data_IF_459120737900
#
_entry.id   IF_459120737900
#
_cell.length_a   1.000
_cell.length_b   1.000
_cell.length_c   1.000
_cell.angle_alpha   90.00
_cell.angle_beta   90.00
_cell.angle_gamma   90.00
#
_symmetry.space_group_name_H-M   'P 1'
#
loop_
_entity.id
_entity.type
_entity.pdbx_description
1 polymer ?
#
# COMPACT_ATOMS: atom_id res chain seq x y z
N UNK A 1 80.85 -69.69 -9.85
CA UNK A 1 79.96 -69.94 -8.33
C UNK A 1 79.85 -69.08 -7.51
N UNK A 2 78.27 -68.91 -7.86
CA UNK A 2 77.00 -69.82 -7.40
C UNK A 2 76.23 -69.14 -7.24
N UNK A 3 75.05 -68.49 -8.26
CA UNK A 3 73.90 -69.22 -8.93
C UNK A 3 72.68 -69.35 -6.92
N UNK A 4 71.52 -68.95 -8.06
CA UNK A 4 70.79 -69.17 -6.95
C UNK A 4 70.41 -68.47 -5.61
N UNK A 5 68.87 -68.17 -5.35
CA UNK A 5 67.66 -68.52 -5.85
C UNK A 5 66.59 -67.33 -5.35
N UNK A 6 65.44 -66.83 -5.52
CA UNK A 6 64.05 -66.57 -5.41
C UNK A 6 63.08 -67.87 -4.89
N UNK A 7 62.22 -67.69 -4.45
CA UNK A 7 60.94 -66.64 -4.26
C UNK A 7 60.07 -66.56 -2.91
N UNK A 8 59.14 -66.19 -2.60
CA UNK A 8 57.81 -65.54 -3.73
C UNK A 8 56.96 -64.27 -2.64
N UNK A 9 56.43 -63.71 -3.26
CA UNK A 9 55.06 -63.03 -3.69
C UNK A 9 54.33 -63.21 -2.09
N UNK A 10 53.90 -61.74 -1.55
CA UNK A 10 52.59 -61.55 -0.92
C UNK A 10 52.07 -60.21 -1.14
N UNK A 11 51.14 -60.23 -1.49
CA UNK A 11 49.53 -59.14 -0.86
C UNK A 11 49.95 -57.72 -1.38
N UNK A 12 49.07 -56.95 -2.73
CA UNK A 12 48.59 -55.73 -2.50
C UNK A 12 47.53 -55.51 -1.79
N UNK A 13 48.34 -54.56 -0.79
CA UNK A 13 47.49 -54.03 0.15
C UNK A 13 46.74 -52.78 -1.03
N UNK A 14 45.64 -52.94 -1.06
CA UNK A 14 44.96 -51.98 -1.72
C UNK A 14 44.75 -50.41 -0.51
N UNK A 15 44.48 -49.36 -1.11
CA UNK A 15 44.96 -48.21 -0.56
C UNK A 15 42.87 -48.65 -0.03
N UNK A 16 42.81 -47.68 1.63
CA UNK A 16 41.55 -47.88 1.76
C UNK A 16 40.36 -47.23 1.05
N UNK A 17 39.62 -47.88 0.84
CA UNK A 17 38.47 -47.01 -0.10
C UNK A 17 37.95 -45.43 0.75
N UNK A 18 37.87 -44.67 -0.33
CA UNK A 18 37.73 -43.43 0.00
C UNK A 18 36.52 -43.38 0.87
N UNK A 19 36.11 -41.86 1.89
CA UNK A 19 35.02 -41.23 1.94
C UNK A 19 34.02 -41.17 1.23
N UNK A 20 32.80 -41.39 1.29
CA UNK A 20 31.78 -40.76 0.52
C UNK A 20 31.26 -39.66 0.68
N UNK A 21 31.71 -38.59 -0.03
CA UNK A 21 31.71 -37.24 -0.32
C UNK A 21 32.55 -36.32 -0.26
N UNK A 22 33.88 -36.98 -1.06
CA UNK A 22 34.59 -35.99 -1.59
C UNK A 22 34.13 -35.46 -2.52
N UNK A 23 34.60 -34.13 -2.94
CA UNK A 23 34.49 -33.07 -3.93
C UNK A 23 35.00 -33.44 -5.22
N UNK A 24 35.16 -33.70 -6.44
CA UNK A 24 34.89 -33.93 -7.47
C UNK A 24 36.28 -34.00 -7.58
N UNK A 25 37.03 -32.54 -7.01
CA UNK A 25 38.53 -31.95 -7.24
C UNK A 25 39.49 -32.93 -5.91
N UNK A 26 39.30 -33.81 -5.19
CA UNK A 26 39.92 -34.01 -4.23
C UNK A 26 40.49 -34.99 -4.49
N UNK A 27 40.61 -35.64 -5.34
CA UNK A 27 41.74 -36.91 -6.13
C UNK A 27 42.68 -36.36 -7.40
N UNK A 28 42.15 -34.97 -7.26
CA UNK A 28 43.10 -34.54 -8.22
C UNK A 28 44.43 -33.45 -7.85
N UNK A 29 45.38 -33.65 -8.09
CA UNK A 29 46.75 -33.38 -7.89
C UNK A 29 47.18 -31.96 -8.97
N UNK A 30 47.01 -30.99 -8.27
CA UNK A 30 47.62 -29.62 -8.84
C UNK A 30 49.00 -29.66 -8.46
N UNK A 31 49.90 -29.30 -9.51
CA UNK A 31 51.14 -28.54 -9.04
C UNK A 31 51.62 -27.45 -9.36
N UNK A 32 51.68 -27.18 -8.46
CA UNK A 32 51.77 -25.23 -8.26
C UNK A 32 53.36 -24.39 -7.80
N UNK A 33 53.77 -23.96 -8.05
CA UNK A 33 55.25 -22.87 -7.76
C UNK A 33 54.71 -23.35 -6.14
N UNK A 34 56.15 -22.58 -5.57
CA UNK A 34 56.14 -22.68 -4.11
C UNK A 34 55.79 -21.14 -3.84
N UNK A 35 56.01 -20.04 -5.18
CA UNK A 35 55.50 -19.14 -5.07
C UNK A 35 54.78 -18.67 -4.93
N UNK A 36 53.54 -19.34 -5.70
CA UNK A 36 51.93 -19.31 -5.91
C UNK A 36 51.26 -20.03 -4.68
N UNK A 37 51.60 -20.73 -4.13
CA UNK A 37 51.34 -21.53 -2.75
C UNK A 37 51.46 -20.40 -2.00
N UNK A 38 52.47 -19.71 -1.66
CA UNK A 38 52.12 -18.63 -0.56
C UNK A 38 51.58 -17.38 -0.73
N UNK A 39 51.42 -16.94 -2.07
CA UNK A 39 50.85 -15.96 -2.60
C UNK A 39 49.04 -16.92 -1.83
N UNK A 40 48.29 -17.93 -2.29
CA UNK A 40 47.30 -18.35 -1.96
C UNK A 40 47.12 -18.49 -0.72
N UNK A 41 48.33 -18.46 0.35
CA UNK A 41 48.09 -18.46 1.58
C UNK A 41 47.94 -17.35 2.53
N UNK A 42 48.37 -16.70 1.73
CA UNK A 42 48.62 -15.06 1.99
C UNK A 42 47.06 -14.65 1.69
N UNK A 43 46.45 -15.01 0.75
CA UNK A 43 45.03 -14.13 0.32
C UNK A 43 43.97 -14.83 1.36
N UNK A 44 43.94 -16.00 1.41
CA UNK A 44 43.54 -16.56 2.65
C UNK A 44 43.65 -15.88 4.05
N UNK A 45 44.57 -15.85 4.32
CA UNK A 45 44.61 -15.38 5.43
C UNK A 45 44.19 -14.07 5.47
N UNK A 46 44.61 -12.96 3.94
CA UNK A 46 44.00 -11.86 4.06
C UNK A 46 42.61 -11.61 4.12
N UNK A 47 41.58 -12.60 3.65
CA UNK A 47 39.98 -12.82 3.47
C UNK A 47 39.87 -13.05 4.67
N UNK A 48 40.73 -14.10 5.40
CA UNK A 48 39.92 -14.68 6.93
C UNK A 48 39.91 -13.05 7.36
N UNK A 49 40.73 -12.36 7.84
CA UNK A 49 40.90 -10.96 8.79
C UNK A 49 40.15 -9.90 8.03
N UNK A 50 39.58 -9.69 6.84
CA UNK A 50 38.75 -8.93 6.37
C UNK A 50 37.21 -9.63 7.02
N UNK A 51 37.09 -10.51 6.29
CA UNK A 51 35.53 -11.33 6.85
C UNK A 51 35.39 -11.13 8.69
N UNK A 52 36.57 -11.58 9.30
CA UNK A 52 36.43 -11.25 10.65
C UNK A 52 35.83 -9.36 10.83
N UNK A 53 36.69 -8.79 10.45
CA UNK A 53 36.29 -7.49 11.14
C UNK A 53 34.97 -6.85 10.44
N UNK A 54 34.53 -7.89 9.27
CA UNK A 54 33.43 -6.92 8.96
C UNK A 54 32.26 -7.90 9.67
N UNK A 55 32.15 -9.16 10.17
CA UNK A 55 31.55 -9.56 10.92
C UNK A 55 31.55 -9.18 12.51
N UNK A 56 32.78 -8.53 13.14
CA UNK A 56 32.68 -7.86 14.17
C UNK A 56 32.22 -6.32 14.23
N UNK A 57 31.92 -5.64 12.79
CA UNK A 57 31.44 -4.52 12.72
C UNK A 57 29.84 -4.94 12.28
N UNK A 58 29.41 -5.47 11.89
CA UNK A 58 27.82 -5.84 11.82
C UNK A 58 27.31 -6.28 13.39
N UNK A 59 27.92 -7.12 14.20
CA UNK A 59 27.82 -7.63 15.13
C UNK A 59 27.84 -6.56 16.07
N UNK A 60 28.31 -5.28 16.03
CA UNK A 60 28.80 -4.43 17.18
C UNK A 60 27.37 -3.25 16.80
N UNK A 61 26.87 -3.26 14.99
CA UNK A 61 25.74 -2.91 14.77
C UNK A 61 24.85 -3.37 15.58
N UNK A 62 24.35 -4.80 15.20
CA UNK A 62 23.28 -5.89 15.73
C UNK A 62 23.06 -5.19 17.30
N UNK A 63 24.55 -5.27 17.81
CA UNK A 63 24.39 -4.67 19.52
C UNK A 63 24.05 -3.32 20.28
N UNK A 64 24.39 -2.61 18.48
CA UNK A 64 23.47 -0.98 18.82
C UNK A 64 22.38 -0.95 18.58
N UNK A 65 21.78 -1.53 17.63
CA UNK A 65 20.24 -1.78 17.30
C UNK A 65 19.78 -2.21 18.43
N UNK A 66 19.97 -3.37 18.80
CA UNK A 66 19.31 -3.68 20.47
C UNK A 66 19.07 -2.84 21.44
N UNK A 67 20.56 -2.29 21.97
CA UNK A 67 19.92 -1.20 22.97
C UNK A 67 19.05 -0.19 22.60
N UNK A 68 19.39 0.36 21.01
CA UNK A 68 18.06 1.54 20.86
C UNK A 68 17.04 1.13 20.98
N UNK A 69 16.25 -0.33 20.84
CA UNK A 69 15.34 -0.63 21.11
C UNK A 69 14.90 -0.90 22.62
N UNK A 70 15.80 -1.59 23.32
CA UNK A 70 15.46 -1.44 24.63
C UNK A 70 14.87 -0.29 25.31
N UNK A 71 16.18 1.40 24.73
CA UNK A 71 15.79 2.19 25.10
C UNK A 71 14.63 2.72 24.72
N UNK A 72 14.10 2.48 23.15
CA UNK A 72 12.50 2.85 23.16
C UNK A 72 11.66 2.36 23.66
N UNK A 73 11.52 0.78 24.10
CA UNK A 73 10.57 0.21 24.87
C UNK A 73 10.67 0.82 26.23
N UNK A 74 11.73 1.00 26.63
CA UNK A 74 11.37 1.53 28.26
C UNK A 74 11.03 2.87 28.22
N UNK A 75 10.96 3.84 27.31
CA UNK A 75 10.19 4.80 27.10
C UNK A 75 8.96 5.16 27.07
N UNK A 76 8.66 3.95 25.98
CA UNK A 76 6.94 3.14 25.70
C UNK A 76 6.42 3.15 26.89
N UNK A 77 7.14 2.16 28.15
CA UNK A 77 6.42 1.65 28.94
C UNK A 77 6.21 2.74 30.01
N UNK A 78 7.57 3.65 30.04
CA UNK A 78 7.53 4.71 30.91
C UNK A 78 5.85 5.68 30.74
N UNK A 79 5.72 6.32 29.31
CA UNK A 79 4.94 6.59 28.65
C UNK A 79 3.02 6.15 29.38
N UNK A 80 3.58 5.08 29.22
CA UNK A 80 1.75 3.96 29.49
C UNK A 80 1.72 4.01 30.89
N UNK A 81 2.58 4.10 31.69
CA UNK A 81 2.39 4.21 33.21
C UNK A 81 1.91 5.76 33.14
N UNK A 82 2.46 7.19 32.97
CA UNK A 82 1.90 8.57 33.30
C UNK A 82 0.59 8.08 32.16
N UNK A 83 0.34 7.70 31.12
CA UNK A 83 -0.88 8.47 30.63
C UNK A 83 -2.18 7.38 31.44
N UNK A 84 -1.80 5.76 32.25
CA UNK A 84 -2.71 5.05 33.07
C UNK A 84 -3.07 6.54 33.98
N UNK A 85 -1.81 6.80 35.22
CA UNK A 85 -2.26 7.82 35.67
C UNK A 85 -3.10 9.02 35.43
N UNK A 86 -2.81 9.45 34.29
CA UNK A 86 -3.38 10.69 33.97
C UNK A 86 -5.15 10.36 33.95
N UNK A 87 -5.41 8.93 33.11
CA UNK A 87 -6.49 8.40 32.85
C UNK A 87 -7.40 8.34 34.28
N UNK A 88 -6.64 7.99 35.34
CA UNK A 88 -7.21 7.59 36.96
C UNK A 88 -7.51 8.56 37.06
N UNK A 89 -6.68 10.67 37.26
CA UNK A 89 -6.89 11.37 37.59
C UNK A 89 -8.50 12.07 37.18
N UNK A 90 -8.38 11.69 35.13
CA UNK A 90 -9.26 12.29 35.04
C UNK A 90 -10.61 11.81 35.38
N UNK A 91 -10.41 10.48 35.47
CA UNK A 91 -11.66 9.34 36.10
C UNK A 91 -11.76 9.72 37.35
N UNK A 92 -11.22 9.90 38.60
CA UNK A 92 -11.52 10.17 39.65
C UNK A 92 -12.05 12.09 39.67
N UNK A 93 -11.73 12.69 38.99
CA UNK A 93 -12.33 14.20 38.45
C UNK A 93 -13.75 14.00 37.84
N UNK A 94 -14.22 12.99 37.40
CA UNK A 94 -15.39 12.94 36.58
C UNK A 94 -16.10 11.86 37.53
N UNK A 95 -15.77 11.69 38.56
CA UNK A 95 -16.29 11.13 39.61
C UNK A 95 -17.20 12.33 40.35
N UNK A 96 -16.20 12.83 40.85
CA UNK A 96 -16.43 14.27 41.57
C UNK A 96 -17.12 15.36 41.09
N UNK A 97 -17.49 15.55 40.21
CA UNK A 97 -18.01 16.18 39.41
C UNK A 97 -19.83 15.54 39.14
N UNK A 98 -19.60 14.47 38.81
CA UNK A 98 -21.07 13.66 38.69
C UNK A 98 -21.28 13.38 40.06
N UNK A 99 -20.84 13.02 41.10
CA UNK A 99 -21.31 13.28 42.59
C UNK A 99 -21.82 14.94 42.92
N UNK A 100 -21.10 15.95 42.52
CA UNK A 100 -21.59 17.27 42.77
C UNK A 100 -22.78 17.92 41.97
N UNK A 101 -22.70 17.04 40.96
CA UNK A 101 -24.10 17.41 39.88
C UNK A 101 -25.41 17.03 40.17
N UNK A 102 -25.08 15.43 40.43
CA UNK A 102 -26.21 14.45 40.57
C UNK A 102 -26.29 13.72 41.79
N UNK A 103 -25.45 14.19 42.86
CA UNK A 103 -25.39 13.79 44.44
C UNK A 103 -26.54 14.04 44.60
N UNK A 104 -27.65 13.33 46.07
CA UNK A 104 -28.50 13.85 46.78
C UNK A 104 -28.44 15.35 47.14
N UNK A 105 -28.67 16.32 46.63
CA UNK A 105 -28.74 17.31 47.32
C UNK A 105 -29.63 17.30 48.35
N UNK A 106 -29.54 17.54 49.64
CA UNK A 106 -30.37 17.62 50.44
C UNK A 106 -30.60 18.83 50.94
N UNK A 107 -31.77 19.90 50.63
CA UNK A 107 -31.93 21.56 50.63
C UNK A 107 -31.56 21.75 52.12
N UNK A 108 -30.26 22.47 52.32
CA UNK A 108 -30.76 24.03 52.96
C UNK A 108 -30.38 25.08 52.29
N UNK A 109 -31.14 25.46 52.26
CA UNK A 109 -30.98 27.16 51.64
C UNK A 109 -30.78 27.87 52.58
N UNK A 110 -29.65 28.98 51.82
CA UNK A 110 -29.43 30.24 52.44
C UNK A 110 -28.49 30.93 51.01
N UNK A 111 -29.52 31.49 50.45
CA UNK A 111 -29.17 32.43 49.03
C UNK A 111 -28.26 33.31 49.35
N UNK A 112 -27.40 33.80 48.55
CA UNK A 112 -26.89 35.43 47.93
C UNK A 112 -26.26 35.05 46.71
N UNK A 113 -27.15 36.21 45.90
CA UNK A 113 -26.89 36.34 44.61
C UNK A 113 -25.54 37.53 44.32
N UNK A 114 -24.63 37.52 44.09
CA UNK A 114 -23.60 38.27 43.90
C UNK A 114 -23.30 38.55 42.11
N UNK A 115 -23.88 40.17 42.01
CA UNK A 115 -24.02 40.43 40.63
C UNK A 115 -22.13 40.63 40.58
N UNK A 116 -21.61 40.33 39.32
CA UNK A 116 -20.10 41.56 39.14
C UNK A 116 -20.35 41.80 36.98
N UNK A 117 -20.06 42.81 36.68
CA UNK A 117 -20.16 43.17 35.63
C UNK A 117 -18.80 42.66 35.00
N UNK A 118 -18.84 42.92 33.94
CA UNK A 118 -17.79 42.59 32.82
C UNK A 118 -17.58 42.81 31.34
N UNK A 119 -18.29 43.68 30.74
CA UNK A 119 -18.61 43.85 28.82
C UNK A 119 -17.20 44.00 28.57
N UNK A 120 -16.94 43.28 27.66
CA UNK A 120 -15.81 43.57 26.52
C UNK A 120 -16.36 43.38 25.33
N UNK A 121 -16.65 44.38 24.82
CA UNK A 121 -17.21 44.85 23.48
C UNK A 121 -15.79 44.64 22.41
N UNK A 122 -16.56 43.34 21.83
CA UNK A 122 -15.80 42.51 20.43
C UNK A 122 -16.60 42.89 19.49
N UNK A 123 -16.50 43.65 18.43
CA UNK A 123 -17.42 43.69 17.01
C UNK A 123 -17.01 42.45 16.25
N UNK A 124 -17.06 41.52 16.66
CA UNK A 124 -16.99 40.35 15.61
C UNK A 124 -18.47 39.83 15.41
N UNK A 125 -18.64 40.45 13.91
CA UNK A 125 -20.24 39.88 13.58
C UNK A 125 -20.20 38.72 13.73
N UNK A 126 -20.91 37.74 14.57
CA UNK A 126 -20.69 36.21 14.44
C UNK A 126 -20.50 35.23 13.05
N UNK A 127 -19.58 34.96 12.70
CA UNK A 127 -19.77 34.21 11.56
C UNK A 127 -20.39 32.71 11.51
N UNK A 128 -20.98 32.41 10.47
CA UNK A 128 -21.84 31.19 10.54
C UNK A 128 -23.80 31.40 10.51
N UNK A 129 -24.56 30.84 10.53
CA UNK A 129 -25.62 31.13 10.14
C UNK A 129 -26.14 31.72 11.51
N UNK A 130 -26.97 32.78 11.13
CA UNK A 130 -27.73 33.43 12.55
C UNK A 130 -28.83 32.68 12.81
N UNK A 131 -28.93 32.86 13.98
CA UNK A 131 -30.57 32.11 14.65
C UNK A 131 -31.37 33.30 13.93
N UNK A 132 -32.46 32.41 13.61
CA UNK A 132 -33.52 32.58 12.77
C UNK A 132 -33.76 33.73 11.59
N UNK A 133 -32.93 33.46 10.67
CA UNK A 133 -32.69 32.95 9.36
C UNK A 133 -32.47 31.87 8.62
N UNK A 134 -33.89 31.76 7.74
CA UNK A 134 -34.60 30.80 7.00
C UNK A 134 -33.04 29.75 6.27
N UNK A 135 -32.78 28.95 6.90
CA UNK A 135 -31.94 27.97 6.38
C UNK A 135 -31.81 27.49 4.94
N UNK A 136 -30.96 27.32 4.04
CA UNK A 136 -31.09 26.84 2.91
C UNK A 136 -31.45 24.94 2.66
N UNK A 137 -33.25 25.10 2.09
CA UNK A 137 -33.47 23.75 2.18
C UNK A 137 -32.56 22.93 1.34
N UNK A 138 -32.84 21.25 1.88
CA UNK A 138 -31.91 20.24 0.88
C UNK A 138 -32.43 20.63 -0.32
N UNK A 139 -30.81 20.57 -0.62
CA UNK A 139 -30.73 20.53 -2.44
C UNK A 139 -30.37 18.86 -2.66
N UNK A 140 -31.41 18.75 -4.00
CA UNK A 140 -31.42 17.71 -4.22
C UNK A 140 -29.91 17.54 -5.81
N UNK A 141 -28.95 16.80 -5.47
CA UNK A 141 -27.55 17.27 -6.92
C UNK A 141 -28.90 16.68 -8.16
N UNK A 142 -29.02 17.11 -8.63
CA UNK A 142 -30.03 16.57 -9.81
C UNK A 142 -29.06 16.33 -11.07
N UNK A 143 -27.72 16.74 -11.19
CA UNK A 143 -26.68 16.52 -12.22
C UNK A 143 -26.12 15.02 -11.89
N UNK A 144 -26.76 13.89 -10.90
CA UNK A 144 -26.20 12.77 -11.15
C UNK A 144 -27.13 12.01 -11.53
N UNK A 145 -26.66 10.90 -12.38
CA UNK A 145 -27.75 9.77 -13.07
C UNK A 145 -28.56 9.14 -11.87
N UNK A 146 -29.74 8.94 -12.11
CA UNK A 146 -30.77 8.46 -10.99
C UNK A 146 -30.82 6.68 -11.68
N UNK A 147 -31.06 5.90 -10.90
CA UNK A 147 -31.10 4.37 -10.97
C UNK A 147 -32.54 4.43 -9.88
N UNK A 148 -33.08 3.78 -10.53
CA UNK A 148 -34.87 3.67 -10.47
C UNK A 148 -35.17 2.62 -9.72
N UNK A 149 -35.43 2.20 -8.41
CA UNK A 149 -35.59 1.09 -7.62
C UNK A 149 -37.35 1.14 -7.46
N UNK A 150 -37.62 0.40 -8.19
CA UNK A 150 -39.27 0.05 -7.59
C UNK A 150 -39.63 -0.97 -6.55
N UNK A 151 -39.92 -0.85 -5.24
CA UNK A 151 -40.34 -1.62 -4.25
C UNK A 151 -41.80 -1.81 -4.45
N UNK A 152 -42.00 -2.84 -4.78
CA UNK A 152 -43.54 -3.21 -4.52
C UNK A 152 -44.02 -4.63 -3.47
N UNK A 153 -44.78 -4.94 -2.97
CA UNK A 153 -45.51 -5.69 -2.22
C UNK A 153 -45.21 -7.06 -2.66
N UNK A 154 -44.90 -7.94 -1.57
CA UNK A 154 -44.75 -9.56 -1.54
C UNK A 154 -45.71 -9.97 -2.33
N UNK A 155 -46.28 -10.80 -3.12
CA UNK A 155 -47.23 -11.08 -3.36
C UNK A 155 -48.25 -11.67 -2.39
N UNK A 156 -48.00 -12.36 -1.55
CA UNK A 156 -48.55 -12.20 -0.08
C UNK A 156 -49.52 -11.25 0.39
N UNK A 157 -48.97 -10.10 0.82
CA UNK A 157 -48.94 -8.84 0.93
C UNK A 157 -49.81 -8.16 0.08
N UNK A 158 -50.30 -8.40 -1.11
CA UNK A 158 -51.17 -8.13 -2.70
C UNK A 158 -52.87 -8.40 -2.23
N UNK A 159 -52.83 -9.23 -1.01
CA UNK A 159 -54.18 -9.43 -0.63
C UNK A 159 -54.68 -8.76 0.63
N UNK A 160 -56.03 -8.50 0.74
CA UNK A 160 -56.40 -8.05 2.24
C UNK A 160 -56.41 -9.62 3.20
N UNK A 161 -55.65 -9.24 4.38
CA UNK A 161 -55.44 -9.88 5.41
C UNK A 161 -57.01 -10.63 6.05
N UNK A 162 -58.02 -9.88 5.65
CA UNK A 162 -59.23 -10.35 6.22
C UNK A 162 -59.88 -10.79 5.80
N UNK A 163 -60.64 -10.35 4.36
CA UNK A 163 -61.29 -10.75 3.37
C UNK A 163 -60.57 -11.70 1.99
N UNK A 164 -59.18 -11.46 1.66
CA UNK A 164 -58.56 -12.40 0.43
C UNK A 164 -58.40 -11.52 -0.59
N UNK A 165 -59.20 -10.47 -1.01
CA UNK A 165 -59.25 -9.53 -1.78
C UNK A 165 -58.06 -8.76 -2.55
N UNK A 166 -57.65 -9.17 -3.49
CA UNK A 166 -56.30 -8.61 -4.34
C UNK A 166 -56.53 -6.73 -4.12
N UNK A 167 -55.51 -6.25 -3.11
CA UNK A 167 -55.29 -4.74 -3.61
C UNK A 167 -55.42 -4.22 -5.36
N UNK A 168 -55.92 -2.81 -5.75
CA UNK A 168 -55.92 -2.29 -6.57
C UNK A 168 -54.38 -1.55 -6.94
N UNK A 169 -53.81 -1.64 -8.19
CA UNK A 169 -52.47 -0.51 -8.01
C UNK A 169 -53.57 1.07 -7.79
N UNK A 170 -52.59 1.77 -6.80
CA UNK A 170 -52.76 3.07 -6.82
C UNK A 170 -51.83 4.17 -8.04
N UNK A 171 -52.61 5.30 -8.24
CA UNK A 171 -52.57 5.84 -8.85
C UNK A 171 -50.82 6.74 -9.24
N UNK A 172 -50.58 6.97 -7.38
CA UNK A 172 -49.69 7.77 -6.98
C UNK A 172 -48.26 6.77 -6.24
N UNK A 173 -47.44 7.61 -5.99
CA UNK A 173 -46.23 6.88 -5.17
C UNK A 173 -45.87 7.48 -4.19
N UNK A 174 -44.80 7.24 -3.04
CA UNK A 174 -44.11 8.09 -2.17
C UNK A 174 -43.11 7.76 -2.91
N UNK A 175 -42.41 8.86 -3.05
CA UNK A 175 -40.91 9.44 -3.85
C UNK A 175 -39.64 9.29 -2.73
N UNK A 176 -39.21 8.80 -2.62
CA UNK A 176 -37.89 9.19 -1.98
C UNK A 176 -36.63 9.32 -2.80
N UNK A 177 -35.35 10.47 -2.02
CA UNK A 177 -34.15 10.43 -3.03
C UNK A 177 -33.28 9.85 -1.90
N UNK A 178 -32.07 9.12 -2.52
CA UNK A 178 -31.15 8.51 -1.79
C UNK A 178 -29.87 8.87 -2.66
N UNK A 179 -28.50 9.70 -1.99
CA UNK A 179 -27.70 9.58 -2.65
C UNK A 179 -26.19 8.57 -2.45
N UNK A 180 -26.39 7.67 -3.17
CA UNK A 180 -25.45 6.89 -2.99
C UNK A 180 -24.17 6.38 -4.20
N UNK A 181 -22.94 5.81 -3.59
CA UNK A 181 -21.55 5.73 -3.92
C UNK A 181 -21.73 4.20 -4.58
N UNK A 182 -21.97 3.77 -5.31
CA UNK A 182 -21.56 2.08 -5.74
C UNK A 182 -19.65 2.29 -6.15
N UNK A 183 -19.26 1.84 -5.14
CA UNK A 183 -17.42 1.11 -5.18
C UNK A 183 -17.38 -0.11 -5.47
N UNK A 184 -16.70 -0.39 -6.81
CA UNK A 184 -17.03 -1.36 -7.21
C UNK A 184 -15.81 -2.40 -8.21
N UNK A 185 -14.71 -3.33 -7.82
CA UNK A 185 -14.08 -3.81 -8.79
C UNK A 185 -14.20 -5.20 -9.26
N UNK A 186 -14.41 -5.11 -10.47
CA UNK A 186 -14.62 -5.70 -11.30
C UNK A 186 -13.66 -6.93 -12.18
N UNK A 187 -13.98 -7.86 -12.40
CA UNK A 187 -13.16 -9.04 -13.86
C UNK A 187 -13.85 -8.85 -14.94
N UNK A 188 -13.06 -8.29 -15.52
CA UNK A 188 -13.53 -8.43 -17.26
C UNK A 188 -13.04 -9.74 -17.74
N UNK A 189 -13.66 -10.56 -18.33
CA UNK A 189 -13.54 -11.95 -19.05
C UNK A 189 -13.35 -11.69 -20.52
N UNK A 190 -12.90 -11.46 -20.96
CA UNK A 190 -12.11 -11.71 -22.41
C UNK A 190 -11.65 -12.83 -23.24
N UNK A 191 -13.51 -13.48 -23.65
CA UNK A 191 -13.34 -14.94 -24.41
C UNK A 191 -13.09 -14.62 -26.12
N UNK A 192 -12.03 -14.71 -26.39
CA UNK A 192 -12.22 -14.46 -28.49
C UNK A 192 -12.83 -15.38 -28.79
N UNK A 193 -13.59 -15.09 -29.33
CA UNK A 193 -13.75 -16.32 -30.91
C UNK A 193 -12.87 -16.76 -31.55
N UNK A 194 -12.97 -18.00 -32.22
CA UNK A 194 -12.31 -18.70 -32.88
C UNK A 194 -13.16 -19.17 -34.00
N UNK A 195 -12.49 -19.53 -35.24
CA UNK A 195 -13.28 -19.56 -36.37
C UNK A 195 -12.26 -20.97 -37.41
N UNK A 196 -12.38 -21.65 -37.91
CA UNK A 196 -12.01 -22.96 -38.89
C UNK A 196 -12.10 -22.39 -40.02
N UNK A 197 -11.27 -22.39 -41.12
CA UNK A 197 -11.68 -21.93 -42.84
C UNK A 197 -12.46 -23.26 -43.33
N UNK A 198 -13.72 -23.39 -43.43
CA UNK A 198 -14.15 -24.31 -44.42
C UNK A 198 -13.33 -24.45 -45.93
N UNK A 199 -12.68 -22.95 -46.39
CA UNK A 199 -12.09 -23.54 -47.86
C UNK A 199 -10.87 -24.30 -47.75
N UNK A 200 -10.85 -24.84 -48.77
CA UNK A 200 -9.70 -25.59 -49.43
C UNK A 200 -8.49 -24.69 -50.19
N UNK A 201 -8.55 -23.57 -50.14
CA UNK A 201 -7.75 -22.47 -50.81
C UNK A 201 -6.25 -22.16 -50.22
N UNK A 202 -5.84 -23.14 -48.79
CA UNK A 202 -5.14 -22.17 -48.38
C UNK A 202 -4.40 -21.57 -47.78
N UNK A 203 -5.23 -20.23 -47.62
CA UNK A 203 -5.10 -18.63 -47.92
C UNK A 203 -4.86 -18.47 -46.01
N UNK A 204 -5.91 -19.31 -45.35
CA UNK A 204 -6.17 -18.92 -44.05
C UNK A 204 -5.09 -20.04 -43.43
N UNK A 205 -4.74 -19.25 -42.14
CA UNK A 205 -4.27 -20.57 -40.78
C UNK A 205 -5.75 -21.40 -40.46
N UNK A 206 -5.43 -22.87 -40.14
CA UNK A 206 -6.27 -23.72 -39.43
C UNK A 206 -7.42 -23.11 -38.16
N UNK A 207 -7.17 -22.35 -37.70
CA UNK A 207 -7.63 -21.28 -36.79
C UNK A 207 -7.32 -19.46 -36.94
N UNK A 208 -8.67 -19.34 -37.02
CA UNK A 208 -8.52 -17.59 -37.18
C UNK A 208 -9.03 -17.40 -35.89
N UNK A 209 -8.23 -16.69 -35.08
CA UNK A 209 -8.88 -15.76 -33.89
C UNK A 209 -8.86 -14.40 -33.61
N UNK A 210 -10.12 -13.90 -33.58
CA UNK A 210 -10.38 -12.51 -33.50
C UNK A 210 -9.41 -11.97 -32.24
N UNK A 211 -9.32 -10.77 -33.04
CA UNK A 211 -8.19 -9.70 -32.29
C UNK A 211 -8.07 -9.09 -31.07
N UNK A 212 -7.30 -9.58 -30.62
CA UNK A 212 -7.37 -9.11 -28.82
C UNK A 212 -7.50 -7.62 -28.88
N UNK A 213 -8.47 -7.08 -27.62
CA UNK A 213 -8.44 -5.61 -27.13
C UNK A 213 -7.44 -5.36 -27.00
N UNK A 214 -7.32 -3.93 -27.37
CA UNK A 214 -6.35 -2.71 -26.70
C UNK A 214 -5.78 -2.87 -25.62
N UNK A 215 -4.86 -2.99 -25.14
CA UNK A 215 -4.55 -2.86 -23.91
C UNK A 215 -2.79 -1.50 -23.86
N UNK A 216 -3.18 -0.97 -22.84
CA UNK A 216 -1.94 0.32 -22.33
C UNK A 216 -1.01 -0.36 -22.31
N UNK A 217 -0.32 -1.34 -21.68
CA UNK A 217 -0.16 -2.36 -21.13
C UNK A 217 -0.03 -3.76 -22.00
N UNK A 218 0.87 -3.69 -22.28
CA UNK A 218 0.98 -5.07 -23.46
C UNK A 218 1.12 -6.37 -22.64
N UNK A 219 0.13 -7.24 -22.33
CA UNK A 219 0.03 -8.53 -22.29
C UNK A 219 -0.11 -8.26 -20.46
N UNK A 220 -0.01 -6.74 -19.89
CA UNK A 220 -0.65 -6.22 -18.37
C UNK A 220 -1.99 -7.15 -18.16
N UNK A 221 -2.23 -7.44 -16.82
CA UNK A 221 -3.41 -7.63 -16.11
C UNK A 221 -4.22 -6.82 -16.08
N UNK A 222 -3.93 -5.63 -15.75
CA UNK A 222 -4.89 -4.41 -15.10
C UNK A 222 -5.42 -3.49 -16.37
N UNK A 223 -6.43 -2.99 -16.33
CA UNK A 223 -7.28 -2.39 -17.29
C UNK A 223 -7.00 -1.00 -17.66
N UNK A 224 -7.33 0.02 -18.42
CA UNK A 224 -7.39 1.67 -18.15
C UNK A 224 -8.02 1.96 -17.06
N UNK A 225 -9.21 1.71 -16.71
CA UNK A 225 -9.53 1.99 -15.47
C UNK A 225 -9.08 2.52 -14.41
N UNK A 226 -8.77 0.93 -13.92
CA UNK A 226 -7.10 1.26 -12.83
C UNK A 226 -5.87 1.66 -12.74
N UNK A 227 -5.30 2.47 -13.81
CA UNK A 227 -4.55 3.36 -14.29
C UNK A 227 -5.38 4.68 -14.40
N UNK A 228 -6.16 4.85 -14.70
CA UNK A 228 -6.64 6.29 -14.58
C UNK A 228 -7.36 6.76 -13.11
N UNK A 229 -7.78 5.72 -12.51
CA UNK A 229 -7.80 6.05 -11.19
C UNK A 229 -6.89 6.33 -10.47
N UNK A 230 -5.45 5.30 -10.46
CA UNK A 230 -4.14 5.65 -9.58
C UNK A 230 -3.56 7.04 -10.10
N UNK A 231 -3.81 7.72 -11.84
CA UNK A 231 -3.53 8.37 -11.48
C UNK A 231 -3.93 10.04 -11.50
N UNK A 232 -5.29 10.07 -10.99
CA UNK A 232 -6.76 11.03 -10.51
C UNK A 232 -5.92 10.86 -9.02
N UNK A 233 -6.52 9.86 -8.96
CA UNK A 233 -5.72 9.59 -6.67
C UNK A 233 -4.72 10.74 -6.59
N UNK A 234 -3.40 9.77 -7.58
CA UNK A 234 -1.93 10.20 -7.17
C UNK A 234 -2.01 12.01 -7.18
N UNK A 235 -2.17 12.01 -8.81
CA UNK A 235 -2.10 13.50 -9.14
C UNK A 235 -2.88 14.97 -9.16
N UNK A 236 -3.92 14.37 -9.24
CA UNK A 236 -5.36 15.35 -9.31
C UNK A 236 -5.71 15.13 -7.79
N UNK A 237 -5.80 14.08 -6.94
CA UNK A 237 -6.15 14.27 -5.26
C UNK A 237 -5.32 13.84 -4.54
N UNK A 238 -4.40 14.07 -4.90
CA UNK A 238 -3.08 13.98 -3.82
C UNK A 238 -2.68 12.92 -2.84
N UNK A 239 -4.01 12.17 -3.26
CA UNK A 239 -3.60 11.08 -2.21
C UNK A 239 -2.50 10.10 -2.29
N UNK A 240 -1.95 9.79 -1.20
CA UNK A 240 -0.45 9.02 -1.02
C UNK A 240 -1.25 7.54 -1.95
N UNK A 241 -0.02 6.80 -2.92
CA UNK A 241 -0.50 5.86 -3.42
C UNK A 241 -1.01 4.32 -2.52
N UNK A 242 -0.42 4.28 -1.52
CA UNK A 242 -0.51 3.28 -0.35
C UNK A 242 -1.95 3.22 0.27
N UNK A 243 -2.42 4.04 0.33
CA UNK A 243 -3.87 4.49 0.82
C UNK A 243 -4.98 3.90 0.02
N UNK A 244 -4.67 3.99 -1.45
CA UNK A 244 -5.44 4.01 -2.39
C UNK A 244 -5.73 2.21 -2.49
N UNK A 245 -4.12 1.70 -2.41
CA UNK A 245 -3.94 0.47 -2.70
C UNK A 245 -4.46 0.06 -1.14
N UNK A 246 -4.79 0.28 0.29
CA UNK A 246 -5.40 -0.11 1.35
C UNK A 246 -6.60 -0.48 0.67
N UNK A 247 -7.49 1.03 -0.41
CA UNK A 247 -8.67 0.68 -0.16
C UNK A 247 -9.52 -0.15 -1.08
N UNK A 248 -8.80 -0.59 -2.32
CA UNK A 248 -8.54 -1.62 -3.13
C UNK A 248 -8.85 -3.11 -2.48
N UNK A 249 -7.22 -2.65 -1.64
CA UNK A 249 -7.70 -4.74 -0.85
C UNK A 249 -9.07 -4.58 0.19
N UNK A 250 -9.52 -3.57 0.96
CA UNK A 250 -10.81 -3.92 1.61
C UNK A 250 -11.79 -4.12 0.25
N UNK A 251 -11.89 -3.89 -0.93
CA UNK A 251 -12.59 -4.09 -2.53
C UNK A 251 -11.83 -5.34 -2.83
N UNK A 252 -11.38 -6.29 -2.33
CA UNK A 252 -10.66 -7.31 -2.63
C UNK A 252 -9.65 -7.12 -3.92
N UNK A 253 -9.26 -6.13 -4.55
CA UNK A 253 -8.55 -5.77 -5.51
C UNK A 253 -7.22 -5.68 -4.62
N UNK A 254 -6.20 -6.79 -4.40
CA UNK A 254 -4.87 -6.60 -4.06
C UNK A 254 -3.99 -6.77 -4.71
N UNK A 255 -3.03 -5.68 -4.94
CA UNK A 255 -2.20 -4.85 -5.64
C UNK A 255 -0.67 -4.62 -5.36
N UNK A 256 0.08 -4.82 -5.77
CA UNK A 256 1.32 -4.76 -5.23
C UNK A 256 1.85 -3.42 -5.44
N UNK A 257 2.55 -2.81 -4.69
CA UNK A 257 2.97 -1.39 -4.58
C UNK A 257 4.19 -1.02 -5.99
N UNK A 258 4.93 -2.42 -6.28
CA UNK A 258 5.51 -2.41 -6.70
C UNK A 258 5.13 -2.65 -8.84
N UNK A 259 4.27 -3.06 -8.80
CA UNK A 259 3.48 -3.03 -10.20
C UNK A 259 2.74 -1.90 -10.07
N UNK A 260 2.64 -1.06 -9.39
CA UNK A 260 2.13 0.39 -9.51
C UNK A 260 3.13 1.40 -10.11
N UNK A 261 4.75 0.90 -9.28
CA UNK A 261 5.66 1.85 -9.83
C UNK A 261 6.11 1.56 -10.83
N UNK A 262 6.62 0.41 -11.75
CA UNK A 262 6.42 -0.14 -12.84
C UNK A 262 5.40 0.73 -13.83
N UNK A 263 4.39 -0.23 -13.28
CA UNK A 263 2.82 0.69 -14.53
C UNK A 263 3.12 2.25 -14.36
N UNK A 264 4.20 3.03 -13.53
CA UNK A 264 4.03 4.81 -14.10
C UNK A 264 4.94 4.92 -14.91
N UNK A 265 5.82 3.72 -14.21
CA UNK A 265 7.25 4.01 -15.25
C UNK A 265 6.88 4.27 -16.76
N UNK A 266 6.31 2.67 -16.94
CA UNK A 266 5.88 2.45 -18.20
C UNK A 266 5.05 3.37 -18.84
N UNK A 267 4.17 4.46 -18.03
CA UNK A 267 2.97 5.06 -18.88
C UNK A 267 3.46 6.89 -18.96
N UNK A 268 4.53 6.99 -18.27
CA UNK A 268 5.76 8.29 -18.16
C UNK A 268 6.17 8.88 -19.42
N UNK A 269 6.33 8.16 -20.60
CA UNK A 269 6.84 8.32 -21.77
C UNK A 269 5.94 8.65 -22.53
N UNK A 270 4.44 8.07 -22.18
CA UNK A 270 3.55 8.24 -23.28
C UNK A 270 3.03 9.62 -23.25
N UNK A 271 3.46 10.47 -22.23
CA UNK A 271 2.80 12.02 -21.88
C UNK A 271 3.95 12.43 -22.50
N UNK A 272 5.21 12.37 -22.74
CA UNK A 272 6.19 13.08 -23.83
C UNK A 272 5.55 13.65 -24.67
N UNK A 273 4.70 13.19 -26.16
CA UNK A 273 4.27 14.16 -26.71
C UNK A 273 3.14 15.13 -26.52
N UNK A 274 2.66 14.86 -25.42
CA UNK A 274 2.05 15.78 -24.34
C UNK A 274 2.80 17.19 -24.20
N UNK A 275 3.68 16.55 -23.18
CA UNK A 275 4.46 17.82 -22.78
C UNK A 275 5.82 18.67 -24.01
N UNK A 276 5.81 17.98 -24.68
CA UNK A 276 5.91 18.29 -26.27
C UNK A 276 4.99 19.49 -26.57
N UNK A 277 4.03 19.29 -27.19
CA UNK A 277 2.91 20.31 -27.39
C UNK A 277 2.85 21.74 -26.48
N UNK A 278 2.97 21.07 -25.46
CA UNK A 278 2.96 22.66 -24.06
C UNK A 278 4.13 23.59 -24.41
N UNK A 279 5.49 22.99 -24.91
CA UNK A 279 6.69 23.52 -24.96
C UNK A 279 6.51 24.33 -26.05
N UNK A 280 6.10 23.27 -27.26
CA UNK A 280 5.69 24.67 -28.14
C UNK A 280 4.79 25.36 -28.11
N UNK A 281 3.61 25.15 -27.44
CA UNK A 281 3.11 26.19 -27.54
C UNK A 281 3.12 27.76 -26.35
N UNK A 282 3.93 27.39 -25.49
CA UNK A 282 4.26 28.42 -24.45
C UNK A 282 5.18 29.06 -25.22
N UNK A 283 6.20 28.51 -26.30
CA UNK A 283 7.41 29.52 -27.08
C UNK A 283 6.57 30.32 -27.80
N UNK A 284 4.92 30.05 -28.19
CA UNK A 284 4.65 31.18 -28.73
C UNK A 284 3.61 32.62 -28.31
N UNK A 285 3.96 32.15 -26.77
CA UNK A 285 3.74 33.02 -26.19
C UNK A 285 4.62 34.57 -26.07
N UNK A 286 4.13 35.96 -25.40
CA UNK A 286 4.66 36.84 -25.21
C UNK A 286 5.08 37.21 -24.29
N UNK A 287 4.71 36.40 -22.90
CA UNK A 287 5.56 36.62 -21.44
C UNK A 287 5.24 35.10 -21.19
N UNK A 288 6.69 34.71 -20.16
CA UNK A 288 7.02 33.61 -19.23
C UNK A 288 6.61 33.92 -18.32
N UNK A 289 6.16 32.88 -17.68
CA UNK A 289 5.96 33.21 -15.77
C UNK A 289 7.02 31.96 -15.82
N UNK A 290 8.21 31.58 -14.63
CA UNK A 290 8.78 30.79 -14.29
C UNK A 290 8.49 30.56 -12.69
N UNK A 291 8.46 29.96 -12.70
CA UNK A 291 7.64 28.59 -11.29
C UNK A 291 8.87 27.88 -10.53
N UNK A 292 9.15 28.02 -8.96
CA UNK A 292 10.89 27.82 -8.91
C UNK A 292 10.14 26.72 -7.86
N UNK A 293 8.86 26.33 -7.39
CA UNK A 293 8.35 25.24 -6.66
C UNK A 293 9.03 24.25 -7.16
N UNK A 294 10.07 24.12 -5.94
CA UNK A 294 10.96 22.72 -5.79
C UNK A 294 10.64 21.99 -5.22
N UNK A 295 10.46 20.60 -5.30
CA UNK A 295 9.87 19.02 -4.68
C UNK A 295 11.17 18.29 -4.15
N UNK A 296 11.25 17.68 -2.92
CA UNK A 296 12.10 17.52 -2.01
C UNK A 296 12.12 15.77 -2.90
N UNK A 297 12.92 15.36 -3.73
CA UNK A 297 13.28 14.19 -4.53
C UNK A 297 14.53 13.14 -3.50
N UNK A 298 14.50 11.79 -3.11
CA UNK A 298 15.08 10.94 -2.89
C UNK A 298 16.50 10.57 -4.09
N UNK A 299 17.59 10.93 -3.76
CA UNK A 299 18.65 10.18 -4.51
C UNK A 299 19.71 9.74 -3.82
N UNK A 300 19.69 8.43 -4.09
CA UNK A 300 20.68 7.50 -4.30
C UNK A 300 22.34 7.75 -3.98
N UNK A 301 22.73 8.59 -3.74
CA UNK A 301 24.06 9.10 -3.46
C UNK A 301 25.23 7.92 -2.76
N UNK A 302 25.72 7.15 -3.60
CA UNK A 302 26.74 6.42 -3.00
C UNK A 302 27.58 6.73 -1.75
N UNK A 303 27.92 7.89 -1.77
CA UNK A 303 29.12 8.72 -0.50
C UNK A 303 28.50 8.77 0.23
N UNK A 304 26.78 8.65 1.04
CA UNK A 304 26.72 9.40 2.22
C UNK A 304 25.53 8.04 3.04
N UNK A 305 26.16 7.79 3.73
CA UNK A 305 25.86 6.89 4.52
C UNK A 305 24.36 7.18 5.76
N UNK A 306 24.05 8.24 5.36
CA UNK A 306 22.97 8.77 6.54
C UNK A 306 21.93 9.33 5.74
N UNK A 307 20.66 7.97 5.84
CA UNK A 307 18.99 8.86 5.27
C UNK A 307 19.00 9.86 6.29
N UNK A 308 18.92 10.90 6.91
CA UNK A 308 18.54 11.77 7.32
C UNK A 308 17.94 12.85 6.50
N UNK A 309 16.98 13.25 6.62
CA UNK A 309 16.61 14.58 5.52
C UNK A 309 16.06 15.32 7.27
N UNK A 310 16.93 16.50 7.06
CA UNK A 310 16.87 17.96 7.99
C UNK A 310 15.68 18.75 7.12
#
# INVERSE_FOLDING_TARGET
>A
MTSTTAPPVDSETAPPAGRPGGTPFERQMVSISKAEYIELKWDAHYWQVQFSKLSDHRNRDIERLKDEMARRDERAAQALLALQDALDKAQAQVKDFQQRLFGRKSEKSKGQRGKLPGQLAGTGRPRGHQPGQPGHGRTTPTTLPAVLEVVDLPAVDKCCPQCGLALAPYAGSEDSEVIEIEVRAYRRLIRRKQYEPVCQCCALPAIVTAPAPPKIIPKGKYGISIWTELMLDKFLYGRPTHRLLQSWKALGLDVAPGTVAGGFAYLAPLFDPLMSAFRERQLTDTHWYADETGWRVFEHVEVRKTNRWY
#
